data_IF_193839994666
#
_entry.id   IF_193839994666
#
_cell.length_a   1.000
_cell.length_b   1.000
_cell.length_c   1.000
_cell.angle_alpha   90.00
_cell.angle_beta   90.00
_cell.angle_gamma   90.00
#
_symmetry.space_group_name_H-M   'P 1'
#
loop_
_entity.id
_entity.type
_entity.pdbx_description
1 polymer ?
#
# COMPACT_ATOMS: atom_id res chain seq x y z
N UNK A 1 -5.78 2.02 33.38
CA UNK A 1 -5.32 2.16 32.01
C UNK A 1 -4.07 2.38 31.79
N UNK A 2 -3.73 4.17 31.89
CA UNK A 2 -2.28 4.56 31.13
C UNK A 2 -0.93 3.58 31.89
N UNK A 3 -1.06 3.51 33.39
CA UNK A 3 -0.14 2.67 33.66
C UNK A 3 -0.18 1.14 33.01
N UNK A 4 -1.44 0.41 32.51
CA UNK A 4 -1.25 -0.91 32.11
C UNK A 4 -0.49 -0.88 30.49
N UNK A 5 -0.93 0.24 29.93
CA UNK A 5 -0.30 0.62 28.50
C UNK A 5 1.30 0.63 28.38
N UNK A 6 1.65 1.11 29.96
CA UNK A 6 2.63 1.35 30.23
C UNK A 6 3.82 0.24 30.34
N UNK A 7 2.99 -1.02 30.75
CA UNK A 7 3.57 -2.30 31.08
C UNK A 7 3.45 -3.01 29.84
N UNK A 8 3.15 -2.83 28.38
CA UNK A 8 3.03 -3.98 27.54
C UNK A 8 2.44 -4.89 27.26
N UNK A 9 1.93 -5.34 28.49
CA UNK A 9 1.01 -6.59 28.85
C UNK A 9 -0.28 -6.81 28.23
N UNK A 10 -0.26 -7.14 26.32
CA UNK A 10 -1.34 -6.81 25.95
C UNK A 10 -2.47 -7.66 26.44
N UNK A 11 -2.40 -9.11 26.62
CA UNK A 11 -3.06 -9.78 27.49
C UNK A 11 -3.91 -9.35 28.23
N UNK A 12 -3.52 -8.49 29.48
CA UNK A 12 -3.98 -7.69 30.10
C UNK A 12 -4.60 -6.20 29.97
N UNK A 13 -3.43 -5.92 29.17
CA UNK A 13 -5.40 -4.68 27.91
C UNK A 13 -6.12 -4.46 27.44
N UNK A 14 -6.15 -6.33 27.06
CA UNK A 14 -7.55 -6.66 26.16
C UNK A 14 -8.77 -7.20 27.23
N UNK A 15 -8.10 -8.11 27.99
CA UNK A 15 -8.70 -8.26 28.91
C UNK A 15 -10.00 -7.10 30.06
N UNK A 16 -8.77 -6.72 30.27
CA UNK A 16 -9.34 -5.07 30.81
C UNK A 16 -10.04 -3.72 30.13
N UNK A 17 -9.97 -3.73 28.95
CA UNK A 17 -11.06 -2.98 28.00
C UNK A 17 -11.97 -3.54 27.91
N UNK A 18 -11.81 -5.09 27.81
CA UNK A 18 -13.21 -6.05 27.26
C UNK A 18 -13.90 -5.87 28.72
N UNK A 19 -13.57 -5.88 29.78
CA UNK A 19 -14.99 -5.46 31.45
C UNK A 19 -14.82 -4.59 31.56
N UNK A 20 -14.13 -3.23 31.50
CA UNK A 20 -14.39 -2.52 31.36
C UNK A 20 -15.65 -1.16 31.38
N UNK A 21 -16.31 -1.78 29.96
CA UNK A 21 -17.56 -1.14 29.27
C UNK A 21 -17.23 0.65 29.22
N UNK A 22 -16.09 1.17 29.26
CA UNK A 22 -16.10 2.48 28.87
C UNK A 22 -15.65 2.63 27.63
N UNK A 23 -16.16 3.91 26.95
CA UNK A 23 -15.99 4.44 25.23
C UNK A 23 -14.40 4.10 25.63
N UNK A 24 -14.07 5.29 26.44
CA UNK A 24 -12.63 6.05 25.99
C UNK A 24 -11.75 4.76 26.92
N UNK A 25 -12.14 3.61 27.23
CA UNK A 25 -10.99 2.78 27.31
C UNK A 25 -10.71 2.02 26.15
N UNK A 26 -11.89 1.46 25.61
CA UNK A 26 -11.70 0.62 23.83
C UNK A 26 -10.72 1.31 23.59
N UNK A 27 -11.12 2.71 23.26
CA UNK A 27 -10.64 3.84 22.23
C UNK A 27 -8.55 3.57 22.64
N UNK A 28 -8.42 3.90 23.95
CA UNK A 28 -6.87 3.45 24.09
C UNK A 28 -6.60 2.54 24.24
N UNK A 29 -6.94 1.37 24.36
CA UNK A 29 -6.51 -0.35 24.24
C UNK A 29 -6.60 -0.29 22.39
N UNK A 30 -7.41 -0.26 21.34
CA UNK A 30 -7.29 0.32 20.37
C UNK A 30 -6.06 0.96 19.82
N UNK A 31 -6.00 2.05 20.15
CA UNK A 31 -4.97 2.78 19.85
C UNK A 31 -3.44 2.45 20.00
N UNK A 32 -3.29 1.40 21.11
CA UNK A 32 -2.11 0.83 21.71
C UNK A 32 -1.48 -0.47 20.54
N UNK A 33 -2.76 -1.46 20.74
CA UNK A 33 -2.72 -2.36 19.50
C UNK A 33 -2.18 -2.42 17.95
N UNK A 34 -2.91 -0.99 17.44
CA UNK A 34 -2.34 -0.65 16.51
C UNK A 34 -0.47 -0.38 16.29
N UNK A 35 -0.21 0.01 16.92
CA UNK A 35 1.15 -0.15 17.13
C UNK A 35 1.94 -1.60 17.25
N UNK A 36 0.87 -2.56 17.28
CA UNK A 36 1.52 -4.25 17.78
C UNK A 36 1.64 -4.34 16.10
N UNK A 37 2.00 -5.53 15.97
CA UNK A 37 2.17 -6.15 14.39
C UNK A 37 0.40 -7.19 14.47
N UNK A 38 -0.29 -6.15 14.13
CA UNK A 38 -1.81 -6.85 14.13
C UNK A 38 -1.85 -7.38 12.62
N UNK A 39 -0.51 -8.02 11.64
CA UNK A 39 -0.94 -8.23 10.60
C UNK A 39 0.01 -9.90 10.73
N UNK A 40 1.06 -10.21 11.51
CA UNK A 40 1.35 -11.31 12.35
C UNK A 40 -0.16 -12.45 13.01
N UNK A 41 -0.37 -11.35 13.86
CA UNK A 41 -1.92 -11.56 15.08
C UNK A 41 -2.92 -11.25 14.59
N UNK A 42 -3.56 -12.05 13.78
CA UNK A 42 -5.17 -12.08 13.51
C UNK A 42 -5.81 -11.25 14.79
N UNK A 43 -5.85 -12.06 15.75
CA UNK A 43 -6.50 -11.44 17.47
C UNK A 43 -6.17 -10.14 17.74
N UNK A 44 -5.07 -9.86 17.63
CA UNK A 44 -4.87 -8.42 17.58
C UNK A 44 -5.95 -7.22 16.76
N UNK A 45 -5.79 -7.64 15.38
CA UNK A 45 -6.96 -7.11 14.41
C UNK A 45 -8.39 -6.96 14.78
N UNK A 46 -8.60 -8.40 15.15
CA UNK A 46 -10.04 -8.64 15.79
C UNK A 46 -10.48 -7.53 16.92
N UNK A 47 -9.63 -7.56 18.12
CA UNK A 47 -9.45 -6.86 18.99
C UNK A 47 -9.43 -5.18 18.56
N UNK A 48 -8.73 -4.47 17.72
CA UNK A 48 -8.72 -3.38 17.54
C UNK A 48 -10.30 -2.94 16.71
N UNK A 49 -10.89 -3.60 15.65
CA UNK A 49 -12.02 -3.55 15.33
C UNK A 49 -12.85 -3.67 16.43
N UNK A 50 -13.33 -4.71 17.18
CA UNK A 50 -13.88 -4.51 18.40
C UNK A 50 -14.32 -3.71 19.47
N UNK A 51 -13.05 -2.92 19.64
CA UNK A 51 -12.66 -2.13 20.48
C UNK A 51 -13.31 -0.82 20.11
N UNK A 52 -12.65 -0.11 18.34
CA UNK A 52 -13.27 0.89 18.05
C UNK A 52 -14.84 0.92 17.65
N UNK A 53 -15.33 0.14 17.66
CA UNK A 53 -16.67 -0.41 17.60
C UNK A 53 -17.58 -0.26 18.75
N UNK A 54 -17.05 -0.76 19.91
CA UNK A 54 -17.58 -0.45 20.80
C UNK A 54 -17.24 1.01 21.82
N UNK A 55 -16.48 1.84 21.46
CA UNK A 55 -16.16 2.46 21.71
C UNK A 55 -16.78 3.77 21.26
N UNK A 56 -17.52 3.69 19.55
CA UNK A 56 -18.33 4.38 18.69
C UNK A 56 -17.71 5.19 18.17
N UNK A 57 -15.88 4.65 17.94
CA UNK A 57 -14.99 6.15 17.04
C UNK A 57 -14.70 4.93 15.83
N UNK A 58 -15.88 5.59 15.17
CA UNK A 58 -15.52 5.01 13.38
C UNK A 58 -14.58 5.17 12.56
N UNK A 59 -14.54 7.07 12.86
CA UNK A 59 -13.76 7.46 12.26
C UNK A 59 -12.08 7.40 12.63
N UNK A 60 -11.42 6.57 14.15
CA UNK A 60 -10.63 5.89 14.30
C UNK A 60 -10.38 4.30 13.20
N UNK A 61 -11.22 3.85 13.46
CA UNK A 61 -11.50 2.47 12.72
C UNK A 61 -11.19 2.43 11.27
N UNK A 62 -12.11 3.71 10.71
CA UNK A 62 -11.68 4.11 9.10
C UNK A 62 -10.34 4.16 9.01
N UNK A 63 -9.83 5.18 9.66
CA UNK A 63 -8.00 5.21 9.77
C UNK A 63 -7.38 3.96 9.94
N UNK A 64 -7.67 2.88 10.67
CA UNK A 64 -6.62 1.62 11.03
C UNK A 64 -7.21 0.70 9.41
N UNK A 65 -8.38 0.83 8.62
CA UNK A 65 -8.53 0.33 7.43
C UNK A 65 -7.84 1.31 6.39
N UNK A 66 -7.89 2.12 6.51
CA UNK A 66 -6.40 2.79 5.30
C UNK A 66 -5.42 2.35 5.40
N UNK A 67 -5.05 2.59 6.75
CA UNK A 67 -3.25 2.36 6.98
C UNK A 67 -3.39 0.42 6.79
N UNK A 68 -4.14 -0.43 6.69
CA UNK A 68 -4.02 -1.95 6.25
C UNK A 68 -4.33 -1.60 4.92
N UNK A 69 -5.16 -1.12 4.04
CA UNK A 69 -4.84 -0.96 2.69
C UNK A 69 -3.06 -0.43 2.26
N UNK A 70 -3.02 0.59 2.96
CA UNK A 70 -1.62 0.89 2.48
C UNK A 70 -0.34 0.11 2.61
N UNK A 71 -0.21 -0.98 3.81
CA UNK A 71 0.54 -1.71 4.22
C UNK A 71 0.51 -3.11 2.76
N UNK A 72 -0.77 -3.65 2.87
CA UNK A 72 -1.32 -4.63 1.60
C UNK A 72 -0.70 -3.94 -0.04
N UNK A 73 -0.64 -2.70 0.14
CA UNK A 73 0.09 -1.72 -1.50
C UNK A 73 1.86 -1.78 -1.40
N UNK A 74 2.15 -1.31 -0.50
CA UNK A 74 3.36 -0.84 -0.06
C UNK A 74 4.24 -2.21 0.22
N UNK A 75 3.54 -3.38 1.12
CA UNK A 75 5.13 -4.56 1.71
C UNK A 75 3.96 -5.65 0.80
N UNK A 76 3.41 -5.67 0.15
CA UNK A 76 2.80 -7.36 0.15
C UNK A 76 2.26 -6.71 -1.96
N UNK A 77 2.13 -5.79 -2.46
CA UNK A 77 1.75 -5.20 -3.43
C UNK A 77 0.05 -5.93 -3.99
N UNK A 78 -0.47 -5.99 -2.76
CA UNK A 78 -1.66 -6.31 -2.47
C UNK A 78 -3.14 -6.17 -2.55
N UNK A 79 -3.35 -5.49 -3.88
CA UNK A 79 -3.61 -4.60 -4.81
C UNK A 79 -5.69 -4.92 -4.19
N UNK A 80 -5.83 -6.09 -4.31
CA UNK A 80 -7.03 -6.82 -4.32
C UNK A 80 -7.29 -6.65 -2.46
N UNK A 81 -6.48 -7.37 -1.70
CA UNK A 81 -6.67 -7.32 -0.18
C UNK A 81 -6.69 -5.43 0.21
N UNK A 82 -6.10 -4.38 -0.36
CA UNK A 82 -6.17 -3.15 -0.40
C UNK A 82 -7.48 -2.50 -0.25
N UNK A 83 -8.09 -3.09 -2.02
CA UNK A 83 -9.55 -2.70 -1.99
C UNK A 83 -10.60 -2.77 -1.27
N UNK A 84 -10.44 -4.01 -0.56
CA UNK A 84 -11.12 -4.27 0.51
C UNK A 84 -11.20 -3.62 1.36
N UNK A 85 -9.49 -3.60 2.51
CA UNK A 85 -9.87 -2.41 3.36
C UNK A 85 -10.20 -1.27 2.97
N UNK A 86 -9.90 -0.74 2.29
CA UNK A 86 -10.45 0.81 1.70
C UNK A 86 -12.03 0.57 1.91
N UNK A 87 -12.68 -0.08 1.44
CA UNK A 87 -13.99 -0.18 1.42
C UNK A 87 -14.78 -0.37 2.49
N UNK A 88 -14.10 -0.97 3.81
CA UNK A 88 -14.75 -1.47 4.78
C UNK A 88 -14.12 -0.04 5.16
N UNK A 89 -12.77 0.55 5.41
CA UNK A 89 -12.78 2.25 5.52
C UNK A 89 -13.85 3.19 5.12
N UNK A 90 -13.91 2.88 4.15
CA UNK A 90 -15.39 3.92 3.45
C UNK A 90 -16.86 3.75 4.55
N UNK A 91 -17.20 2.31 4.51
CA UNK A 91 -18.38 2.38 5.05
C UNK A 91 -18.27 2.52 6.29
N UNK A 92 -16.85 2.25 7.24
CA UNK A 92 -17.05 3.05 8.71
C UNK A 92 -17.20 4.30 8.47
N UNK A 93 -16.31 5.03 7.85
CA UNK A 93 -16.41 6.97 8.20
C UNK A 93 -17.86 7.05 7.55
N UNK A 94 -18.52 6.51 6.62
CA UNK A 94 -19.68 7.26 6.13
C UNK A 94 -20.61 7.09 7.18
N UNK A 95 -20.89 5.80 8.25
CA UNK A 95 -21.24 5.77 9.64
C UNK A 95 -20.99 6.46 10.67
N UNK A 96 -19.63 7.03 10.26
CA UNK A 96 -19.43 7.64 11.68
C UNK A 96 -19.59 9.31 11.93
N UNK A 97 -19.94 9.60 13.08
CA UNK A 97 -20.71 11.02 13.53
C UNK A 97 -19.70 11.83 13.26
N UNK A 98 -19.78 12.61 12.27
CA UNK A 98 -18.73 13.82 12.05
C UNK A 98 -19.19 14.83 12.67
N UNK A 99 -17.95 15.07 12.74
CA UNK A 99 -17.54 16.92 13.89
C UNK A 99 -17.92 17.74 12.76
N UNK A 100 -17.48 17.31 11.86
CA UNK A 100 -17.72 18.42 10.57
C UNK A 100 -18.47 17.48 9.46
N UNK A 101 -19.51 17.79 8.21
CA UNK A 101 -19.81 17.09 7.62
C UNK A 101 -18.41 17.45 6.36
N UNK A 102 -18.48 18.54 6.46
CA UNK A 102 -17.70 18.99 4.88
C UNK A 102 -16.27 17.95 4.96
N UNK A 103 -15.37 18.02 6.22
CA UNK A 103 -14.37 16.94 6.41
C UNK A 103 -14.69 15.79 5.99
N UNK A 104 -16.03 15.07 6.20
CA UNK A 104 -16.14 13.66 6.17
C UNK A 104 -16.48 13.46 4.56
N UNK A 105 -17.30 14.32 4.14
CA UNK A 105 -17.30 14.38 2.42
C UNK A 105 -16.32 14.21 1.91
N UNK A 106 -15.09 15.23 2.42
CA UNK A 106 -14.28 15.39 1.90
C UNK A 106 -13.04 14.03 2.01
N UNK A 107 -13.48 13.04 2.71
CA UNK A 107 -12.81 11.88 3.26
C UNK A 107 -13.40 11.25 2.67
N UNK A 108 -14.20 10.63 2.57
CA UNK A 108 -15.35 10.29 1.84
C UNK A 108 -14.96 10.01 0.12
N UNK A 109 -14.69 10.94 -0.48
CA UNK A 109 -14.17 11.05 -1.57
C UNK A 109 -12.68 11.14 -2.15
N UNK A 110 -11.66 10.84 -1.02
CA UNK A 110 -10.67 10.74 -1.20
C UNK A 110 -10.57 8.88 -1.20
N UNK A 111 -11.23 8.37 -0.34
CA UNK A 111 -11.03 7.18 -0.35
C UNK A 111 -12.01 6.44 -1.74
N UNK A 112 -12.84 7.05 -2.16
CA UNK A 112 -13.52 6.80 -3.21
C UNK A 112 -12.78 7.03 -4.48
N UNK A 113 -11.85 8.25 -4.54
CA UNK A 113 -10.66 8.07 -5.82
C UNK A 113 -9.85 7.26 -5.40
N UNK A 114 -9.51 6.64 -4.11
CA UNK A 114 -8.06 5.62 -4.00
C UNK A 114 -8.88 4.09 -4.41
N UNK A 115 -9.87 3.76 -4.15
CA UNK A 115 -10.68 3.09 -4.25
C UNK A 115 -10.79 2.29 -5.89
N UNK A 116 -11.01 3.54 -6.64
CA UNK A 116 -11.27 3.57 -8.18
C UNK A 116 -9.97 3.22 -9.13
N UNK A 117 -9.20 4.39 -8.61
CA UNK A 117 -7.46 3.57 -8.77
C UNK A 117 -7.01 2.34 -8.69
N UNK A 118 -7.34 1.78 -7.66
CA UNK A 118 -6.97 0.58 -7.02
C UNK A 118 -7.48 -0.69 -7.96
N UNK A 119 -8.50 -0.71 -8.20
CA UNK A 119 -9.43 -0.98 -9.14
C UNK A 119 -9.39 -1.28 -10.50
N UNK A 120 -8.88 -0.14 -10.80
CA UNK A 120 -8.08 0.52 -12.42
C UNK A 120 -7.02 -0.60 -12.51
N UNK A 121 -6.40 -0.44 -11.94
CA UNK A 121 -4.79 -1.42 -11.76
C UNK A 121 -5.09 -2.66 -11.94
N UNK A 122 -5.96 -3.06 -10.83
CA UNK A 122 -5.89 -4.18 -10.94
C UNK A 122 -6.82 -5.02 -11.77
N UNK A 123 -7.69 -4.32 -12.66
CA UNK A 123 -8.34 -4.83 -13.95
C UNK A 123 -7.39 -4.73 -15.00
N UNK A 124 -6.40 -3.83 -15.13
CA UNK A 124 -5.66 -3.39 -16.02
C UNK A 124 -4.40 -5.04 -16.20
N UNK A 125 -4.19 -5.27 -14.85
CA UNK A 125 -3.86 -6.80 -14.89
C UNK A 125 -4.30 -8.19 -15.04
N UNK A 126 -5.36 -8.01 -14.98
CA UNK A 126 -6.37 -9.00 -15.56
C UNK A 126 -6.69 -8.91 -16.84
N UNK A 127 -7.21 -8.02 -17.22
CA UNK A 127 -7.99 -7.81 -18.64
C UNK A 127 -6.20 -8.63 -19.92
N UNK A 128 -5.01 -8.07 -18.91
CA UNK A 128 -3.94 -8.39 -20.09
C UNK A 128 -3.72 -9.77 -20.30
N UNK A 129 -4.42 -10.94 -20.08
CA UNK A 129 -4.17 -12.13 -20.56
C UNK A 129 -4.89 -11.97 -21.69
N UNK A 130 -5.97 -11.46 -21.72
CA UNK A 130 -7.12 -11.50 -23.04
C UNK A 130 -6.84 -10.30 -24.10
N UNK A 131 -6.63 -8.63 -23.61
CA UNK A 131 -6.09 -8.12 -24.26
C UNK A 131 -5.10 -6.93 -23.96
N UNK A 132 -3.44 -7.53 -24.01
CA UNK A 132 -2.27 -7.07 -23.28
C UNK A 132 -2.58 -5.12 -24.59
N UNK A 133 -3.01 -4.65 -24.98
CA UNK A 133 -3.09 -3.54 -25.66
C UNK A 133 -3.91 -2.93 -24.53
N UNK A 134 -4.78 -3.00 -24.61
CA UNK A 134 -5.91 -2.71 -23.41
C UNK A 134 -5.42 -2.42 -22.19
N UNK A 135 -5.04 -3.34 -21.71
CA UNK A 135 -4.33 -3.36 -20.44
C UNK A 135 -3.36 -2.19 -20.11
N UNK A 136 -2.09 -2.25 -21.14
CA UNK A 136 -0.99 -1.44 -21.31
C UNK A 136 -1.57 0.43 -21.31
N UNK A 137 -2.57 0.30 -22.39
CA UNK A 137 -3.63 1.34 -21.84
C UNK A 137 -4.06 2.34 -21.49
N UNK A 138 -4.63 1.31 -20.70
CA UNK A 138 -5.27 1.67 -19.06
C UNK A 138 -4.21 2.24 -17.95
N UNK A 139 -2.79 1.34 -17.81
CA UNK A 139 -1.75 1.69 -17.01
C UNK A 139 -0.97 2.92 -17.39
N UNK A 140 -1.27 3.32 -18.56
CA UNK A 140 -0.57 4.81 -19.74
C UNK A 140 -1.29 5.60 -18.58
N UNK A 141 -2.84 5.89 -18.88
CA UNK A 141 -3.64 6.78 -18.57
C UNK A 141 -3.24 6.33 -17.22
N UNK A 142 -3.54 5.89 -16.12
CA UNK A 142 -3.35 5.60 -14.63
C UNK A 142 -1.82 6.56 -14.41
N UNK A 143 -1.04 6.49 -15.22
CA UNK A 143 0.37 7.40 -15.18
C UNK A 143 0.34 8.57 -15.09
N UNK A 144 -0.92 8.76 -16.37
CA UNK A 144 -0.87 10.81 -15.53
C UNK A 144 -2.10 10.98 -14.66
N UNK A 145 -2.14 10.58 -14.26
CA UNK A 145 -3.75 10.45 -13.21
C UNK A 145 -2.75 11.26 -11.63
N UNK A 146 -3.46 12.23 -10.91
CA UNK A 146 -2.89 13.29 -10.32
C UNK A 146 -2.46 12.70 -8.96
N UNK A 147 -3.11 11.90 -8.55
CA UNK A 147 -3.26 11.27 -6.96
C UNK A 147 -2.54 9.81 -7.26
N UNK A 148 -2.00 9.59 -8.10
CA UNK A 148 -1.71 8.46 -8.46
C UNK A 148 -0.62 7.95 -7.57
N UNK A 149 0.30 8.62 -7.08
CA UNK A 149 1.64 7.91 -5.97
C UNK A 149 1.39 8.15 -5.02
N UNK A 150 0.13 9.13 -4.51
CA UNK A 150 -0.44 8.90 -3.16
C UNK A 150 -1.22 7.48 -3.07
N UNK A 151 -1.92 6.98 -3.76
CA UNK A 151 -3.04 5.61 -3.54
C UNK A 151 -2.09 4.10 -4.52
N UNK A 152 -1.11 4.11 -5.69
CA UNK A 152 -0.39 2.97 -5.97
C UNK A 152 0.80 3.18 -6.03
N UNK A 153 1.89 2.39 -5.67
CA UNK A 153 3.16 2.58 -5.84
C UNK A 153 3.14 2.75 -7.46
N UNK A 154 3.63 3.62 -8.61
CA UNK A 154 4.29 4.04 -9.31
C UNK A 154 5.54 3.30 -10.09
N UNK A 155 6.40 2.76 -9.63
CA UNK A 155 6.81 1.56 -9.62
C UNK A 155 6.12 0.03 -10.23
N UNK A 156 5.43 0.18 -9.42
CA UNK A 156 4.58 -1.61 -9.67
C UNK A 156 3.89 -1.07 -11.27
N UNK A 157 3.28 -0.09 -11.49
CA UNK A 157 3.14 0.69 -13.20
C UNK A 157 3.76 0.48 -14.14
N UNK A 158 4.77 0.88 -13.72
CA UNK A 158 6.27 0.98 -14.67
C UNK A 158 6.69 -0.30 -14.76
N UNK A 159 6.86 -1.11 -13.74
CA UNK A 159 7.71 -2.27 -13.99
C UNK A 159 6.96 -3.87 -14.90
N UNK A 160 5.42 -3.03 -14.87
CA UNK A 160 4.43 -3.75 -15.84
C UNK A 160 4.27 -3.17 -17.06
N UNK A 161 4.39 -2.24 -17.34
CA UNK A 161 4.44 -1.52 -18.91
C UNK A 161 6.29 -1.94 -19.44
N UNK A 162 7.11 -2.07 -18.47
CA UNK A 162 8.28 -2.54 -18.71
C UNK A 162 8.79 -3.70 -19.13
N UNK A 163 7.80 -4.51 -18.66
CA UNK A 163 7.90 -6.40 -18.60
C UNK A 163 6.83 -6.16 -20.47
N UNK A 164 5.79 -5.55 -20.42
CA UNK A 164 5.20 -5.57 -21.70
C UNK A 164 5.60 -5.54 -22.72
N UNK A 165 6.53 -3.84 -22.19
CA UNK A 165 7.52 -3.79 -23.84
C UNK A 165 9.04 -4.61 -24.02
N UNK A 166 9.54 -5.10 -23.08
CA UNK A 166 10.31 -5.94 -23.01
C UNK A 166 9.87 -7.47 -24.39
N UNK A 167 8.50 -7.66 -23.36
CA UNK A 167 8.06 -9.19 -24.34
C UNK A 167 7.74 -8.56 -25.72
N UNK A 168 7.58 -7.36 -26.15
CA UNK A 168 7.35 -7.23 -26.92
C UNK A 168 8.65 -6.62 -28.35
N UNK A 169 9.54 -7.06 -27.77
CA UNK A 169 11.17 -5.91 -28.07
C UNK A 169 11.17 -4.94 -28.62
N UNK A 170 10.24 -4.01 -27.80
CA UNK A 170 10.05 -2.35 -28.22
C UNK A 170 11.17 -1.99 -26.75
N UNK A 171 12.45 -2.29 -27.02
CA UNK A 171 13.34 -1.96 -26.03
C UNK A 171 13.81 -0.35 -25.67
N UNK A 172 13.06 0.47 -27.15
CA UNK A 172 13.17 1.89 -26.46
C UNK A 172 11.76 2.34 -26.10
N UNK A 173 10.68 1.95 -25.63
CA UNK A 173 9.52 2.45 -24.96
C UNK A 173 10.24 1.47 -23.10
N UNK A 174 10.49 0.17 -23.43
CA UNK A 174 10.70 -0.54 -22.23
C UNK A 174 11.66 0.56 -21.24
N UNK A 175 12.93 0.84 -22.46
CA UNK A 175 13.79 2.03 -21.41
C UNK A 175 13.37 3.26 -20.79
N UNK A 176 12.68 4.16 -22.15
CA UNK A 176 11.54 5.07 -21.18
C UNK A 176 10.80 5.25 -20.31
N UNK A 177 9.99 3.57 -20.06
CA UNK A 177 9.38 3.44 -18.72
C UNK A 177 10.56 3.06 -16.92
N UNK A 178 11.93 2.48 -17.60
CA UNK A 178 12.98 2.89 -16.91
C UNK A 178 13.30 3.98 -16.15
N UNK A 179 13.30 4.93 -17.07
CA UNK A 179 14.25 6.11 -16.78
C UNK A 179 12.49 6.76 -15.90
N UNK A 180 11.52 7.01 -16.75
CA UNK A 180 10.34 7.53 -15.67
C UNK A 180 10.25 6.96 -14.36
N UNK A 181 10.45 5.66 -14.14
CA UNK A 181 10.57 5.03 -12.56
C UNK A 181 12.34 5.98 -11.99
N UNK A 182 13.04 5.67 -12.65
CA UNK A 182 14.20 6.30 -12.06
C UNK A 182 13.74 7.78 -11.41
N UNK A 183 12.75 8.37 -12.35
CA UNK A 183 12.83 9.86 -11.45
C UNK A 183 12.09 10.02 -10.46
N UNK A 184 11.11 8.82 -10.35
CA UNK A 184 10.02 8.76 -9.36
C UNK A 184 10.40 7.93 -8.14
N UNK A 185 11.49 7.00 -7.99
CA UNK A 185 11.65 5.76 -7.20
C UNK A 185 13.19 6.14 -6.62
N UNK A 186 13.05 6.38 -5.45
CA UNK A 186 14.49 6.12 -4.80
C UNK A 186 14.93 4.86 -5.54
N UNK A 187 16.70 5.39 -6.19
CA UNK A 187 17.51 4.15 -6.87
C UNK A 187 18.05 2.66 -6.24
N UNK A 188 17.75 2.92 -4.61
CA UNK A 188 17.60 1.74 -3.63
C UNK A 188 16.71 0.90 -3.75
N UNK A 189 15.19 1.36 -3.82
CA UNK A 189 14.13 0.97 -4.25
C UNK A 189 13.74 0.25 -5.57
N UNK A 190 14.74 0.47 -6.37
CA UNK A 190 14.56 0.04 -8.21
C UNK A 190 14.34 -1.56 -8.28
N UNK A 191 14.92 -2.17 -7.43
CA UNK A 191 15.46 -3.76 -7.56
C UNK A 191 13.78 -4.30 -6.78
N UNK A 192 12.88 -3.43 -6.39
CA UNK A 192 11.48 -3.71 -5.43
C UNK A 192 10.70 -4.54 -7.07
N UNK A 193 10.80 -3.43 -7.62
CA UNK A 193 10.06 -3.51 -8.80
C UNK A 193 10.25 -3.72 -10.20
N UNK A 194 11.57 -4.02 -10.52
CA UNK A 194 11.92 -4.39 -11.79
C UNK A 194 13.34 -5.19 -11.59
N UNK A 195 13.51 -6.73 -12.02
CA UNK A 195 14.92 -7.45 -11.52
C UNK A 195 16.15 -6.79 -12.64
N UNK A 196 16.73 -7.15 -11.89
CA UNK A 196 17.99 -6.56 -12.59
C UNK A 196 18.25 -7.75 -13.97
N UNK A 197 17.68 -8.80 -14.29
CA UNK A 197 17.40 -9.32 -15.34
C UNK A 197 16.66 -8.69 -16.44
N UNK A 198 15.80 -8.11 -16.37
CA UNK A 198 14.82 -7.18 -16.84
C UNK A 198 15.38 -6.09 -17.27
N UNK A 199 16.24 -5.05 -16.18
CA UNK A 199 17.21 -4.45 -16.69
C UNK A 199 17.83 -4.64 -17.76
N UNK A 200 18.97 -5.25 -17.27
CA UNK A 200 20.41 -6.10 -18.03
C UNK A 200 19.43 -6.36 -19.88
N UNK A 201 18.35 -7.18 -20.10
CA UNK A 201 17.90 -7.11 -20.99
C UNK A 201 17.50 -6.04 -22.16
N UNK A 202 16.37 -5.08 -21.14
CA UNK A 202 16.71 -3.66 -22.12
C UNK A 202 17.73 -2.97 -22.50
N UNK A 203 18.78 -3.29 -21.81
CA UNK A 203 20.55 -2.43 -21.82
C UNK A 203 20.82 -2.79 -22.88
N UNK A 204 20.63 -4.25 -22.95
CA UNK A 204 21.63 -4.88 -23.98
C UNK A 204 20.61 -5.40 -25.45
N UNK A 205 19.61 -4.96 -25.60
CA UNK A 205 18.30 -4.96 -26.24
C UNK A 205 18.58 -3.25 -27.81
N UNK A 206 19.35 -2.60 -26.34
CA UNK A 206 19.49 -1.18 -27.11
C UNK A 206 21.15 -0.82 -27.43
N UNK A 207 21.87 -1.91 -27.10
CA UNK A 207 23.67 -2.15 -27.32
C UNK A 207 24.07 -1.29 -26.13
N UNK A 208 23.48 -0.58 -24.86
CA UNK A 208 23.89 0.16 -23.87
C UNK A 208 24.70 -0.71 -22.95
N UNK A 209 25.54 0.13 -22.39
CA UNK A 209 26.44 -0.63 -21.42
C UNK A 209 25.31 -1.13 -19.98
N UNK A 210 26.03 -2.23 -19.82
CA UNK A 210 24.82 -2.90 -18.31
C UNK A 210 25.22 -1.95 -17.41
N UNK A 211 24.47 -1.23 -16.44
CA UNK A 211 24.15 -0.64 -15.26
C UNK A 211 24.19 -1.51 -14.03
N UNK A 212 24.52 -1.82 -13.17
CA UNK A 212 24.33 -2.53 -11.52
C UNK A 212 23.58 -1.53 -11.26
N UNK A 213 21.98 -2.23 -11.10
CA UNK A 213 21.09 -1.53 -10.00
C UNK A 213 21.35 -2.14 -8.50
N UNK A 214 21.91 -1.63 -7.81
CA UNK A 214 22.28 -2.59 -6.51
C UNK A 214 23.10 -1.45 -5.28
N UNK A 215 22.74 -1.68 -4.19
CA UNK A 215 23.73 -0.84 -3.07
C UNK A 215 25.08 -1.89 -3.27
N UNK A 216 26.37 -0.93 -3.60
CA UNK A 216 27.10 -1.65 -3.18
C UNK A 216 27.48 -2.18 -1.66
N UNK A 217 27.57 -3.77 -1.82
CA UNK A 217 27.96 -4.28 -0.22
C UNK A 217 29.26 -3.46 -0.47
N UNK A 218 29.82 -3.08 0.42
CA UNK A 218 31.15 -2.97 0.94
C UNK A 218 31.12 -4.23 1.60
N UNK A 219 32.24 -4.90 0.55
CA UNK A 219 32.74 -6.11 1.46
C UNK A 219 33.96 -5.74 2.07
N UNK A 220 33.71 -5.12 3.51
CA UNK A 220 34.21 -4.94 4.75
C UNK A 220 35.19 -6.35 4.39
N UNK A 221 36.69 -6.15 4.08
CA UNK A 221 37.28 -6.98 3.84
C UNK A 221 38.40 -6.59 5.18
N UNK A 222 37.83 -7.44 6.04
CA UNK A 222 38.92 -8.09 7.56
C UNK A 222 40.23 -8.16 6.74
N UNK A 223 40.92 -6.93 6.68
CA UNK A 223 42.67 -6.73 7.32
C UNK A 223 42.60 -6.72 8.76
N UNK A 224 43.58 -7.27 9.45
CA UNK A 224 44.20 -6.94 10.96
C UNK A 224 43.31 -6.58 11.91
#
# INVERSE_FOLDING_TARGET
>A
MRALLKSGDTEKIVFFAGVSRQKEIYIMAANYLQSLDWRKEPEIMKNIISFYTKGRALDLLAGFYDACAQVEIDEYQNYDKAHGALTEAYKCLAKAKAKSPLDQETKLAQLQSKMTLVKRFTQARRTYAEDPKEAVRQCELLLEEPELDSTIRVGDVCGFLVQHYLQAEDFQTAYRYLEEMRKRVPPANMSYYVSQRTVDAVHQGLGLPLVRTGPEHVCHSSVD
#
